data_IF_399405001577
#
_entry.id   IF_399405001577
#
_cell.length_a   1.000
_cell.length_b   1.000
_cell.length_c   1.000
_cell.angle_alpha   90.00
_cell.angle_beta   90.00
_cell.angle_gamma   90.00
#
_symmetry.space_group_name_H-M   'P 1'
#
loop_
_entity.id
_entity.type
_entity.pdbx_description
1 polymer ?
#
# COMPACT_ATOMS: atom_id res chain seq x y z
N UNK A 1 17.78 -5.72 29.93
CA UNK A 1 18.37 -6.67 28.77
C UNK A 1 18.55 -6.10 27.86
N UNK A 2 18.45 -4.79 27.52
CA UNK A 2 19.64 -3.97 25.85
C UNK A 2 20.87 -4.51 26.19
N UNK A 3 21.44 -3.92 27.01
CA UNK A 3 22.96 -4.27 27.33
C UNK A 3 23.63 -5.17 27.54
N UNK A 4 23.06 -6.40 28.19
CA UNK A 4 23.53 -7.94 27.83
C UNK A 4 23.56 -8.47 26.43
N UNK A 5 22.19 -8.07 25.41
CA UNK A 5 22.62 -8.40 24.14
C UNK A 5 23.46 -7.61 23.42
N UNK A 6 24.24 -6.02 23.65
CA UNK A 6 25.26 -5.82 23.28
C UNK A 6 26.64 -6.26 23.61
N UNK A 7 26.89 -6.71 24.90
CA UNK A 7 28.24 -7.07 24.71
C UNK A 7 28.14 -8.71 24.36
N UNK A 8 26.97 -9.75 24.12
CA UNK A 8 26.99 -10.46 23.53
C UNK A 8 27.13 -10.68 22.18
N UNK A 9 26.86 -9.57 21.55
CA UNK A 9 26.84 -9.50 20.02
C UNK A 9 28.56 -8.87 20.14
N UNK A 10 28.99 -8.51 20.51
CA UNK A 10 30.41 -7.85 20.40
C UNK A 10 31.74 -9.02 21.01
N UNK A 11 31.27 -10.01 21.90
CA UNK A 11 32.03 -10.87 22.21
C UNK A 11 32.00 -12.09 20.59
N UNK A 12 30.73 -12.05 19.99
CA UNK A 12 30.67 -13.14 18.84
C UNK A 12 31.59 -12.55 17.89
N UNK A 13 31.73 -11.56 17.34
CA UNK A 13 31.80 -10.45 16.49
C UNK A 13 33.30 -9.97 16.82
N UNK A 14 33.75 -10.20 17.82
CA UNK A 14 35.03 -9.81 18.33
C UNK A 14 35.65 -8.09 17.81
N UNK A 15 34.53 -7.24 17.80
CA UNK A 15 34.48 -6.00 17.48
C UNK A 15 33.55 -4.91 17.73
N UNK A 16 34.00 -3.75 18.50
CA UNK A 16 32.66 -2.71 19.27
C UNK A 16 31.43 -2.79 18.25
N UNK A 17 30.52 -2.70 18.41
CA UNK A 17 29.04 -2.46 17.81
C UNK A 17 29.66 -1.10 16.71
N UNK A 18 30.08 -0.63 17.05
CA UNK A 18 30.02 0.48 15.92
C UNK A 18 30.96 0.42 15.03
N UNK A 19 31.84 -0.66 14.85
CA UNK A 19 32.65 -1.01 13.73
C UNK A 19 31.82 -1.96 12.97
N UNK A 20 31.16 -3.02 13.70
CA UNK A 20 30.07 -3.75 13.29
C UNK A 20 29.33 -3.08 12.61
N UNK A 21 28.44 -2.16 12.74
CA UNK A 21 27.38 -1.69 11.85
C UNK A 21 28.18 -0.49 11.05
N UNK A 22 29.07 -0.12 10.82
CA UNK A 22 30.30 0.25 9.44
C UNK A 22 29.93 -0.50 8.31
N UNK A 23 30.56 -1.94 8.99
CA UNK A 23 31.03 -3.17 8.54
C UNK A 23 29.75 -3.78 7.16
N UNK A 24 28.72 -3.18 8.08
CA UNK A 24 27.20 -4.06 7.42
C UNK A 24 26.85 -3.33 6.28
N UNK A 25 26.99 -1.39 6.74
CA UNK A 25 26.56 -0.38 6.35
C UNK A 25 27.43 -0.65 5.21
N UNK A 26 28.99 -1.00 5.02
CA UNK A 26 29.55 -1.16 3.94
C UNK A 26 29.46 -1.80 2.87
N UNK A 27 28.65 -2.81 3.53
CA UNK A 27 28.25 -4.21 2.90
C UNK A 27 27.04 -4.27 1.95
N UNK A 28 26.46 -2.92 2.08
CA UNK A 28 25.02 -2.21 1.28
C UNK A 28 23.93 -2.79 2.44
N UNK A 29 23.96 -3.72 2.99
CA UNK A 29 22.57 -4.24 3.78
C UNK A 29 21.76 -2.75 4.35
N UNK A 30 20.40 -3.22 4.36
CA UNK A 30 19.11 -2.76 4.74
C UNK A 30 19.20 -3.00 5.88
N UNK A 31 18.88 -2.08 7.10
CA UNK A 31 18.20 -2.01 8.55
C UNK A 31 17.81 -3.13 8.75
N UNK A 32 16.95 -3.90 7.71
CA UNK A 32 16.00 -5.10 8.28
C UNK A 32 17.04 -6.32 8.10
N UNK A 33 17.83 -6.71 7.37
CA UNK A 33 18.61 -7.16 7.22
C UNK A 33 19.84 -6.98 8.28
N UNK A 34 20.57 -6.52 8.33
CA UNK A 34 21.18 -6.17 8.90
C UNK A 34 21.19 -6.40 10.59
N UNK A 35 20.12 -6.43 11.08
CA UNK A 35 19.31 -6.54 12.30
C UNK A 35 18.83 -8.36 12.06
N UNK A 36 18.54 -8.67 11.05
CA UNK A 36 18.56 -10.61 10.65
C UNK A 36 19.68 -10.87 10.99
N UNK A 37 20.67 -10.66 9.98
CA UNK A 37 22.16 -10.71 10.43
C UNK A 37 22.68 -10.78 11.68
N UNK A 38 22.61 -9.71 12.55
CA UNK A 38 22.69 -9.61 14.06
C UNK A 38 22.07 -10.62 14.70
N UNK A 39 20.94 -11.00 14.64
CA UNK A 39 20.07 -11.68 15.22
C UNK A 39 19.12 -10.49 16.55
N UNK A 40 19.06 -9.88 15.78
CA UNK A 40 18.82 -8.80 16.82
C UNK A 40 17.57 -8.45 16.25
N UNK A 41 16.50 -7.68 17.60
CA UNK A 41 14.90 -6.76 16.60
C UNK A 41 15.37 -5.43 16.41
N UNK A 42 14.98 -5.07 14.94
CA UNK A 42 15.02 -3.52 14.19
C UNK A 42 15.11 -2.29 14.84
N UNK A 43 14.45 -2.49 16.30
CA UNK A 43 14.49 -1.67 16.89
C UNK A 43 15.58 -1.62 18.28
N UNK A 44 16.39 -2.63 18.11
CA UNK A 44 17.62 -3.02 19.10
C UNK A 44 18.88 -2.28 17.87
N UNK A 45 18.72 -2.81 17.20
CA UNK A 45 19.93 -2.34 15.87
C UNK A 45 19.53 -0.38 15.97
N UNK A 46 18.33 -0.03 15.75
CA UNK A 46 17.72 1.60 15.78
C UNK A 46 18.42 2.19 16.73
N UNK A 47 18.23 1.65 18.13
CA UNK A 47 19.20 1.80 18.94
C UNK A 47 20.78 2.22 19.37
N UNK A 48 21.02 0.94 18.82
CA UNK A 48 22.76 1.38 18.90
C UNK A 48 22.95 2.27 17.55
N UNK A 49 22.02 2.36 16.20
CA UNK A 49 22.76 3.57 15.45
C UNK A 49 22.48 5.26 16.04
N UNK A 50 21.99 4.62 16.58
CA UNK A 50 21.49 6.65 17.13
C UNK A 50 22.71 6.59 18.74
N UNK A 51 23.15 5.50 19.38
CA UNK A 51 23.86 5.66 20.52
C UNK A 51 25.30 5.81 19.49
N UNK A 52 25.55 5.44 18.68
CA UNK A 52 27.25 5.46 17.70
C UNK A 52 27.28 6.41 17.00
N UNK A 53 25.90 7.35 17.05
CA UNK A 53 25.55 8.50 16.15
C UNK A 53 26.26 7.97 14.46
N UNK A 54 25.45 6.98 14.57
CA UNK A 54 26.54 6.29 12.42
C UNK A 54 24.68 6.69 11.92
N UNK A 55 25.22 7.91 10.99
CA UNK A 55 24.50 7.88 9.71
C UNK A 55 24.20 6.88 9.00
N UNK A 56 23.16 5.84 9.46
CA UNK A 56 22.68 4.82 8.60
C UNK A 56 22.12 5.20 7.40
N UNK A 57 22.48 5.01 5.77
CA UNK A 57 21.53 5.72 4.79
C UNK A 57 20.02 5.03 4.92
N UNK A 58 19.01 5.92 4.42
CA UNK A 58 17.38 5.67 4.60
C UNK A 58 17.23 4.53 3.31
N UNK A 59 18.00 4.55 2.25
CA UNK A 59 17.92 3.76 1.43
C UNK A 59 19.25 2.78 1.09
N UNK A 60 19.48 1.06 1.08
CA UNK A 60 20.42 0.91 0.42
C UNK A 60 20.75 1.18 -1.32
N UNK A 61 21.88 1.01 -1.39
CA UNK A 61 22.45 1.27 -3.15
C UNK A 61 21.56 0.71 -3.90
N UNK A 62 21.07 -0.18 -3.48
CA UNK A 62 19.63 -1.45 -4.31
C UNK A 62 18.76 -0.21 -4.25
N UNK A 63 18.31 -0.33 -3.86
CA UNK A 63 16.83 1.10 -3.64
C UNK A 63 17.41 2.48 -3.76
N UNK A 64 18.47 2.99 -4.22
CA UNK A 64 18.95 4.14 -4.99
C UNK A 64 18.93 3.44 -6.35
N UNK A 65 19.10 2.55 -6.78
CA UNK A 65 19.17 1.95 -7.94
C UNK A 65 17.69 1.72 -8.46
N UNK A 66 16.72 1.36 -7.70
CA UNK A 66 15.36 0.42 -7.97
C UNK A 66 14.91 1.83 -8.43
N UNK A 67 15.20 3.55 -7.50
CA UNK A 67 14.42 4.75 -7.35
C UNK A 67 14.56 5.11 -8.65
N UNK A 68 16.26 5.18 -9.15
CA UNK A 68 17.26 5.74 -10.39
C UNK A 68 15.76 4.48 -11.42
N UNK A 69 15.80 3.36 -11.40
CA UNK A 69 14.84 2.96 -12.55
C UNK A 69 13.23 3.10 -12.79
N UNK A 70 13.08 3.17 -11.94
CA UNK A 70 11.36 3.67 -11.49
C UNK A 70 10.99 5.07 -12.02
N UNK A 71 12.41 5.78 -12.20
CA UNK A 71 12.32 7.00 -12.79
C UNK A 71 12.50 7.16 -14.62
N UNK A 72 12.97 6.23 -14.80
CA UNK A 72 13.72 5.60 -15.96
C UNK A 72 12.79 5.19 -16.64
N UNK A 73 11.58 4.67 -16.20
CA UNK A 73 10.60 4.02 -16.34
C UNK A 73 9.04 4.91 -16.64
N UNK A 74 9.12 5.86 -15.80
CA UNK A 74 8.34 6.77 -16.12
C UNK A 74 8.39 7.96 -16.70
N UNK A 75 9.52 7.90 -17.33
CA UNK A 75 9.93 8.50 -18.56
C UNK A 75 9.75 7.78 -19.88
N UNK A 76 9.75 6.94 -19.72
CA UNK A 76 9.26 5.72 -21.10
C UNK A 76 8.36 6.71 -21.89
N UNK A 77 6.96 6.50 -21.09
CA UNK A 77 5.97 7.18 -22.32
C UNK A 77 5.76 8.37 -22.65
N UNK A 78 5.82 8.60 -23.60
CA UNK A 78 5.50 10.29 -24.15
C UNK A 78 4.46 10.66 -24.62
N UNK A 79 3.61 11.56 -24.39
CA UNK A 79 2.51 12.15 -25.07
C UNK A 79 2.44 13.20 -25.64
N UNK A 80 1.69 13.38 -26.45
CA UNK A 80 1.40 14.88 -26.61
C UNK A 80 0.46 15.53 -26.58
N UNK A 81 1.06 16.67 -25.32
CA UNK A 81 0.41 17.42 -24.55
C UNK A 81 0.39 19.29 -24.86
N UNK A 82 -0.63 19.51 -24.72
CA UNK A 82 -0.68 21.36 -25.13
C UNK A 82 0.20 21.53 -26.46
N UNK A 83 0.48 20.23 -27.48
CA UNK A 83 1.10 20.89 -28.28
C UNK A 83 2.46 20.26 -28.58
N UNK A 84 3.27 20.00 -27.31
CA UNK A 84 4.34 19.19 -27.14
C UNK A 84 4.44 18.17 -27.25
N UNK A 85 5.32 17.14 -27.49
CA UNK A 85 5.46 15.99 -26.85
C UNK A 85 6.17 15.86 -25.47
N UNK A 86 5.72 15.82 -24.51
CA UNK A 86 6.43 15.30 -23.37
C UNK A 86 6.39 14.26 -22.42
N UNK A 87 7.01 13.23 -21.46
CA UNK A 87 6.92 12.73 -21.25
C UNK A 87 5.43 12.22 -20.35
N UNK A 88 4.92 11.32 -20.29
CA UNK A 88 3.06 10.78 -19.78
C UNK A 88 3.69 11.70 -18.11
N UNK A 89 4.81 11.23 -17.27
CA UNK A 89 5.02 11.84 -16.05
C UNK A 89 4.39 13.47 -15.67
N UNK A 90 5.58 14.14 -17.16
CA UNK A 90 5.54 15.63 -16.76
C UNK A 90 4.14 16.53 -17.33
N UNK A 91 3.38 15.80 -18.41
CA UNK A 91 2.12 16.00 -18.57
C UNK A 91 0.60 15.64 -17.75
N UNK A 92 0.87 14.41 -17.08
CA UNK A 92 0.01 14.53 -15.67
C UNK A 92 0.42 15.36 -14.15
N UNK A 93 1.79 15.53 -14.17
CA UNK A 93 2.36 16.77 -13.17
C UNK A 93 1.48 17.93 -13.34
N UNK A 94 1.65 18.45 -14.80
CA UNK A 94 0.86 19.68 -14.95
C UNK A 94 -0.19 20.00 -15.03
N UNK A 95 -1.22 18.97 -15.33
CA UNK A 95 -2.77 18.52 -15.18
C UNK A 95 -3.09 18.08 -13.41
N UNK A 96 -1.99 18.34 -12.73
CA UNK A 96 -2.50 17.78 -10.92
C UNK A 96 -2.93 16.46 -11.02
N UNK A 97 -2.72 15.79 -11.82
CA UNK A 97 -3.61 14.39 -11.80
C UNK A 97 -2.44 13.33 -11.44
N UNK A 98 -2.81 12.29 -10.52
CA UNK A 98 -1.85 11.24 -9.96
C UNK A 98 -1.32 10.68 -11.80
N UNK A 99 -0.38 10.57 -11.46
CA UNK A 99 0.92 9.32 -12.38
C UNK A 99 0.25 8.62 -12.93
N UNK A 100 -0.21 7.37 -11.82
CA UNK A 100 -0.52 6.00 -12.10
C UNK A 100 -1.71 6.20 -12.12
N UNK A 101 -3.17 7.01 -12.18
CA UNK A 101 -4.13 7.15 -12.82
C UNK A 101 -4.39 7.38 -14.21
N UNK A 102 -3.06 8.34 -14.34
CA UNK A 102 -2.82 8.81 -16.11
C UNK A 102 -2.50 7.03 -17.10
N UNK A 103 -1.48 6.65 -16.52
CA UNK A 103 -0.56 5.28 -16.89
C UNK A 103 -1.81 4.56 -16.95
N UNK A 104 -2.83 4.29 -16.27
CA UNK A 104 -3.73 3.02 -16.04
C UNK A 104 -4.51 3.72 -17.14
N UNK A 105 -4.84 5.19 -17.69
CA UNK A 105 -5.52 5.37 -19.17
C UNK A 105 -4.90 5.71 -20.10
N UNK A 106 -3.39 5.71 -20.08
CA UNK A 106 -3.13 5.21 -21.49
C UNK A 106 -2.61 4.11 -21.60
N UNK A 107 -2.11 2.99 -20.76
CA UNK A 107 -2.72 1.41 -21.01
C UNK A 107 -3.47 0.80 -21.56
N UNK A 108 -4.75 1.54 -21.35
CA UNK A 108 -6.40 1.23 -21.77
C UNK A 108 -6.31 1.81 -23.24
N UNK A 109 -5.52 2.52 -23.59
CA UNK A 109 -5.40 3.00 -25.22
C UNK A 109 -6.46 4.78 -25.14
N UNK A 110 -5.92 5.30 -23.54
CA UNK A 110 -7.14 6.76 -23.43
C UNK A 110 -6.12 7.74 -24.36
N UNK A 111 -6.64 8.52 -25.26
CA UNK A 111 -5.70 9.78 -25.57
C UNK A 111 -6.48 11.03 -25.62
N UNK A 112 -5.32 12.02 -25.66
CA UNK A 112 -6.05 13.58 -26.16
C UNK A 112 -6.53 13.71 -24.11
N UNK A 113 -7.26 14.59 -24.39
CA UNK A 113 -8.32 14.86 -23.55
C UNK A 113 -8.97 14.14 -22.14
N UNK A 114 -9.41 12.72 -22.79
CA UNK A 114 -9.69 11.56 -21.50
C UNK A 114 -8.51 11.35 -20.91
N UNK A 115 -7.41 11.58 -21.49
CA UNK A 115 -6.39 11.10 -20.91
C UNK A 115 -5.98 11.97 -19.13
N UNK A 116 -6.59 12.81 -19.52
CA UNK A 116 -6.73 13.62 -18.56
C UNK A 116 -7.12 14.49 -17.86
N UNK A 117 -8.40 13.87 -17.87
CA UNK A 117 -9.76 13.86 -17.54
C UNK A 117 -9.94 13.69 -15.83
N UNK A 118 -10.55 14.75 -14.99
CA UNK A 118 -10.16 14.63 -13.55
C UNK A 118 -11.11 13.22 -13.26
N UNK A 119 -10.00 13.01 -12.25
CA UNK A 119 -10.22 12.01 -10.97
C UNK A 119 -11.66 11.98 -9.94
N UNK A 120 -11.96 11.05 -10.25
CA UNK A 120 -13.63 11.30 -9.46
C UNK A 120 -13.25 10.81 -8.03
N UNK A 121 -13.39 12.14 -7.06
CA UNK A 121 -13.42 11.58 -5.69
C UNK A 121 -13.18 10.68 -5.30
N UNK A 122 -12.38 9.79 -4.60
CA UNK A 122 -12.28 8.84 -3.86
C UNK A 122 -13.47 8.94 -2.53
N UNK A 123 -15.36 8.72 -2.45
CA UNK A 123 -16.12 8.60 -1.52
C UNK A 123 -15.52 7.42 -0.67
N UNK A 124 -14.60 7.23 0.55
CA UNK A 124 -14.82 6.18 1.57
C UNK A 124 -16.33 5.79 2.08
N UNK A 125 -16.70 4.58 1.21
CA UNK A 125 -18.05 3.90 1.77
C UNK A 125 -18.21 4.12 3.05
N UNK A 126 -19.38 4.01 3.59
CA UNK A 126 -20.13 4.80 5.11
C UNK A 126 -19.70 3.75 5.98
N UNK A 127 -19.19 3.40 7.30
CA UNK A 127 -18.57 2.21 7.50
C UNK A 127 -19.54 0.99 8.21
N UNK A 128 -20.95 1.81 8.15
CA UNK A 128 -21.89 1.22 8.67
C UNK A 128 -22.95 1.67 7.40
N UNK A 129 -24.09 0.59 7.71
CA UNK A 129 -25.65 0.68 6.49
C UNK A 129 -26.64 0.53 7.59
N UNK A 130 -27.38 1.38 7.58
CA UNK A 130 -28.65 0.74 8.08
C UNK A 130 -29.36 0.20 7.07
N UNK A 131 -29.64 -1.10 6.98
CA UNK A 131 -30.48 -1.88 6.44
C UNK A 131 -31.55 -2.70 6.84
N UNK A 132 -33.03 -2.17 6.79
CA UNK A 132 -34.26 -2.85 7.10
C UNK A 132 -34.51 -4.18 6.67
N UNK A 133 -33.23 -5.26 6.89
CA UNK A 133 -33.75 -6.63 5.92
C UNK A 133 -34.13 -7.60 7.22
N UNK A 134 -35.30 -8.35 7.08
CA UNK A 134 -35.15 -9.54 7.81
C UNK A 134 -34.40 -10.24 7.25
N UNK A 135 -34.40 -11.49 8.26
CA UNK A 135 -33.45 -12.63 7.98
C UNK A 135 -33.94 -13.14 6.70
N UNK A 136 -34.81 -13.30 6.42
CA UNK A 136 -35.99 -13.74 5.43
C UNK A 136 -34.93 -13.06 3.95
N UNK A 137 -35.33 -11.65 4.26
CA UNK A 137 -34.89 -10.90 2.88
C UNK A 137 -33.41 -11.47 2.64
N UNK A 138 -32.73 -11.88 4.07
CA UNK A 138 -31.24 -11.60 3.56
C UNK A 138 -30.98 -13.35 2.88
N UNK A 139 -32.29 -14.27 3.34
CA UNK A 139 -31.71 -15.25 2.81
C UNK A 139 -32.20 -15.34 1.27
N UNK A 140 -33.26 -14.64 0.91
CA UNK A 140 -33.49 -14.62 -0.32
C UNK A 140 -32.52 -13.52 -1.19
N UNK A 141 -32.04 -12.29 -0.40
CA UNK A 141 -30.61 -11.79 -1.42
C UNK A 141 -29.28 -12.63 -1.41
N UNK A 142 -29.36 -13.57 -0.47
CA UNK A 142 -28.22 -14.75 -0.78
C UNK A 142 -28.63 -15.82 -2.23
N UNK A 143 -30.01 -15.89 -1.86
CA UNK A 143 -30.69 -17.37 -3.23
C UNK A 143 -30.21 -15.85 -4.61
N UNK A 144 -30.47 -14.54 -4.13
CA UNK A 144 -30.70 -14.24 -5.72
C UNK A 144 -28.68 -13.57 -6.05
N UNK A 145 -28.14 -13.69 -5.18
CA UNK A 145 -26.49 -13.41 -5.22
C UNK A 145 -26.14 -14.77 -6.00
N UNK A 146 -26.67 -16.04 -6.05
CA UNK A 146 -26.11 -17.71 -6.53
C UNK A 146 -26.26 -16.94 -7.78
N UNK A 147 -27.63 -17.22 -7.92
CA UNK A 147 -28.08 -16.67 -9.47
C UNK A 147 -27.60 -15.83 -10.67
N UNK A 148 -28.08 -14.64 -10.18
CA UNK A 148 -26.90 -13.42 -10.69
C UNK A 148 -25.99 -12.99 -10.91
N UNK A 149 -25.09 -13.46 -9.46
CA UNK A 149 -23.31 -12.57 -8.55
C UNK A 149 -24.07 -11.74 -7.92
N UNK A 150 -23.08 -11.60 -6.58
CA UNK A 150 -22.90 -10.73 -5.62
C UNK A 150 -23.60 -9.07 -5.72
N UNK A 151 -22.61 -8.99 -7.21
CA UNK A 151 -22.88 -7.12 -7.61
C UNK A 151 -23.88 -7.11 -7.87
N UNK A 152 -24.73 -8.00 -8.83
CA UNK A 152 -25.88 -7.78 -9.21
C UNK A 152 -26.78 -7.75 -8.33
N UNK A 153 -27.07 -8.76 -7.56
CA UNK A 153 -27.87 -8.65 -7.03
C UNK A 153 -28.06 -7.67 -5.61
N UNK A 154 -26.54 -7.23 -5.30
CA UNK A 154 -26.71 -6.42 -3.95
C UNK A 154 -27.34 -4.73 -4.69
N UNK A 155 -26.82 -4.25 -6.06
CA UNK A 155 -27.27 -3.40 -7.14
C UNK A 155 -28.74 -3.72 -7.22
N UNK A 156 -29.52 -4.88 -7.23
CA UNK A 156 -31.31 -4.84 -7.63
C UNK A 156 -31.95 -4.80 -6.40
N UNK A 157 -31.35 -5.36 -5.04
CA UNK A 157 -32.04 -4.91 -4.12
C UNK A 157 -31.65 -3.86 -3.14
N UNK A 158 -30.82 -2.69 -3.80
CA UNK A 158 -30.21 -1.57 -3.21
C UNK A 158 -29.46 -1.61 -1.92
N UNK A 159 -28.69 -2.82 -2.05
CA UNK A 159 -28.12 -2.97 -0.72
C UNK A 159 -26.69 -2.89 -1.07
N UNK A 160 -25.49 -2.80 0.13
CA UNK A 160 -24.19 -2.63 -0.40
C UNK A 160 -23.34 -4.10 -0.43
N UNK A 161 -22.73 -4.15 -1.40
CA UNK A 161 -22.34 -4.95 -1.59
C UNK A 161 -21.39 -6.32 -0.64
N UNK A 162 -20.92 -4.92 0.44
CA UNK A 162 -20.42 -5.50 1.13
C UNK A 162 -21.10 -6.27 2.64
N UNK A 163 -22.39 -5.32 2.52
CA UNK A 163 -23.45 -6.33 3.49
C UNK A 163 -23.51 -7.36 2.89
N UNK A 164 -24.28 -7.83 1.78
CA UNK A 164 -24.51 -9.25 1.19
C UNK A 164 -23.07 -10.25 1.38
N UNK A 165 -21.83 -9.43 1.28
CA UNK A 165 -20.48 -10.78 1.30
C UNK A 165 -20.71 -11.09 2.52
N UNK A 166 -20.93 -10.08 3.40
CA UNK A 166 -21.49 -10.25 4.94
C UNK A 166 -22.01 -11.62 5.44
N UNK A 167 -23.46 -11.55 5.05
CA UNK A 167 -24.22 -12.20 5.21
C UNK A 167 -24.06 -13.75 4.15
N UNK A 168 -23.61 -13.46 3.62
CA UNK A 168 -22.97 -14.91 2.44
C UNK A 168 -22.16 -15.85 3.75
N UNK A 169 -21.28 -14.73 4.18
CA UNK A 169 -19.98 -15.07 4.91
C UNK A 169 -20.36 -15.97 6.19
N UNK A 170 -22.36 -15.67 6.73
CA UNK A 170 -22.13 -15.93 8.27
C UNK A 170 -21.96 -14.61 9.12
N UNK A 171 -21.13 -13.45 8.46
CA UNK A 171 -20.60 -12.61 9.42
C UNK A 171 -21.45 -11.29 9.89
N UNK A 172 -22.53 -11.31 9.40
CA UNK A 172 -23.45 -10.35 9.36
C UNK A 172 -24.09 -9.78 10.76
N UNK A 173 -23.47 -9.00 12.02
CA UNK A 173 -24.18 -8.56 13.34
C UNK A 173 -25.45 -7.86 12.76
N UNK A 174 -26.34 -8.40 13.10
CA UNK A 174 -27.66 -7.54 12.95
C UNK A 174 -27.86 -7.21 14.49
N UNK A 175 -27.80 -6.35 14.46
CA UNK A 175 -28.58 -5.37 15.38
C UNK A 175 -29.75 -5.42 15.62
N UNK A 176 -30.73 -5.37 16.17
CA UNK A 176 -32.21 -5.28 16.79
C UNK A 176 -32.23 -4.13 16.88
N UNK A 177 -33.06 -3.51 15.87
CA UNK A 177 -33.71 -2.30 16.96
C UNK A 177 -33.90 -2.08 18.35
N UNK A 178 -32.86 -1.35 19.14
CA UNK A 178 -33.28 -1.29 20.32
C UNK A 178 -34.38 -0.39 20.45
N UNK A 179 -35.75 -1.21 21.40
CA UNK A 179 -37.03 -0.77 21.66
C UNK A 179 -36.80 0.41 22.73
N UNK A 180 -37.28 1.23 22.39
CA UNK A 180 -37.75 2.66 23.68
C UNK A 180 -38.82 1.95 24.24
#
# INVERSE_FOLDING_TARGET
MARHVLAEVEERHGAPIGAILKGLMEEGLNKQSASERLGVTKNTLLRWIKKCNIDWPIYTLEHSRKRQNNLRERSLYHVEHNGETKPLFDAAKEEGIPYNVVLDRYKRGERGSRLFRPVREYRKPPGSYEINFTPEDWNLACELAEEIGTKRAAQKLNIPMSALTLARNGLLETTAPRAE
#
